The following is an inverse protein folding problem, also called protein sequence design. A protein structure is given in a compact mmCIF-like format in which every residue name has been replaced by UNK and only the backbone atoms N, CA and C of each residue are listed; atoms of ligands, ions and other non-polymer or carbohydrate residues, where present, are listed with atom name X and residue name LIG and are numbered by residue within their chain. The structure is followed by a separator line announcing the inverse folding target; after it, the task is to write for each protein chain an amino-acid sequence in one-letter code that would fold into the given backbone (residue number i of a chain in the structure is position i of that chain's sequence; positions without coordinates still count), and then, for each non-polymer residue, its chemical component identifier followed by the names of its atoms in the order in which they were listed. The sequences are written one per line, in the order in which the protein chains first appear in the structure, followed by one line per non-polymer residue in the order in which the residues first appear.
data_IF_950184172005
#
_entry.id   IF_950184172005
#
_cell.length_a   1.000
_cell.length_b   1.000
_cell.length_c   1.000
_cell.angle_alpha   90.00
_cell.angle_beta   90.00
_cell.angle_gamma   90.00
#
_symmetry.space_group_name_H-M   'P 1'
#
loop_
_entity.id
_entity.type
_entity.pdbx_description
1 polymer ?
#
# COMPACT_ATOMS: atom_id res chain seq x y z
N UNK A 1 -19.47 -4.13 -7.43
CA UNK A 1 -18.71 -2.93 -8.38
C UNK A 1 -17.53 -3.20 -8.81
N UNK A 2 -17.27 -2.63 -10.37
CA UNK A 2 -15.78 -2.91 -11.10
C UNK A 2 -15.10 -1.85 -10.14
N UNK A 3 -13.91 -2.40 -10.31
CA UNK A 3 -12.95 -1.62 -9.64
C UNK A 3 -12.80 -0.60 -10.42
N UNK A 4 -12.07 0.35 -9.73
CA UNK A 4 -11.43 1.35 -10.63
C UNK A 4 -10.01 0.99 -11.29
N UNK A 5 -9.26 1.43 -12.62
CA UNK A 5 -7.94 1.65 -13.00
C UNK A 5 -7.00 2.08 -12.39
N UNK A 6 -5.85 2.00 -11.70
CA UNK A 6 -5.32 2.86 -11.16
C UNK A 6 -3.96 2.85 -11.97
N UNK A 7 -2.97 4.05 -12.07
CA UNK A 7 -1.81 3.66 -12.47
C UNK A 7 -0.77 3.21 -11.02
N UNK A 8 0.48 2.32 -10.88
CA UNK A 8 1.26 1.94 -9.93
C UNK A 8 1.50 3.13 -9.06
N UNK A 9 2.04 4.17 -10.05
CA UNK A 9 2.35 5.46 -9.18
C UNK A 9 1.65 6.35 -8.50
N UNK A 10 0.38 5.97 -8.52
CA UNK A 10 -0.81 6.82 -7.87
C UNK A 10 -1.34 6.15 -6.80
N UNK A 11 -1.58 4.48 -6.80
CA UNK A 11 -1.39 3.12 -6.08
C UNK A 11 -0.25 3.60 -5.05
N UNK A 12 0.71 3.70 -5.17
CA UNK A 12 1.88 3.76 -4.27
C UNK A 12 1.51 5.26 -3.35
N UNK A 13 1.17 6.76 -3.99
CA UNK A 13 1.23 7.44 -2.97
C UNK A 13 -0.36 7.60 -2.12
N UNK A 14 -1.65 6.82 -2.79
CA UNK A 14 -2.74 7.07 -2.18
C UNK A 14 -2.16 5.79 -0.47
N UNK A 15 -1.25 4.70 -1.03
CA UNK A 15 -1.45 3.73 0.08
C UNK A 15 -0.29 4.44 1.08
N UNK A 16 0.70 4.86 0.53
CA UNK A 16 1.60 6.07 1.32
C UNK A 16 0.84 7.22 2.19
N UNK A 17 0.23 7.61 1.70
CA UNK A 17 -0.67 8.54 2.68
C UNK A 17 -1.92 7.75 3.53
N UNK A 18 -2.26 6.45 3.21
CA UNK A 18 -3.38 6.14 3.88
C UNK A 18 -2.75 5.10 4.87
N UNK A 19 -1.20 4.49 4.62
CA UNK A 19 -0.72 4.27 5.53
C UNK A 19 -0.19 5.12 7.77
N UNK A 20 0.37 6.31 6.51
CA UNK A 20 0.94 7.48 7.49
C UNK A 20 -0.20 7.73 8.37
N UNK A 21 -1.20 7.48 7.98
CA UNK A 21 -2.52 8.42 8.48
C UNK A 21 -2.72 7.71 10.13
N UNK A 22 -2.25 6.11 9.57
CA UNK A 22 -2.60 5.04 11.24
C UNK A 22 -1.74 5.65 12.12
N UNK A 23 -2.30 5.88 13.43
CA UNK A 23 -1.03 6.24 14.26
C UNK A 23 0.10 5.12 14.79
N UNK A 24 1.34 5.64 14.90
CA UNK A 24 2.48 4.96 15.07
C UNK A 24 3.12 4.34 13.70
N UNK A 25 2.50 4.47 12.39
CA UNK A 25 3.38 4.74 11.16
C UNK A 25 3.80 5.87 10.44
N UNK A 26 3.65 6.64 11.05
CA UNK A 26 4.17 8.39 10.39
C UNK A 26 5.62 8.39 9.86
N UNK A 27 6.34 7.06 10.67
CA UNK A 27 8.28 7.10 9.96
C UNK A 27 8.56 5.83 8.30
N UNK A 28 7.05 6.02 8.14
CA UNK A 28 7.16 5.10 6.81
C UNK A 28 7.69 6.18 5.92
N UNK A 29 8.51 6.16 5.09
CA UNK A 29 8.97 7.22 4.01
C UNK A 29 8.74 6.23 2.22
N UNK A 30 8.42 5.42 1.94
CA UNK A 30 8.01 5.43 0.61
C UNK A 30 6.98 3.73 1.03
N UNK A 31 6.03 3.76 -0.36
CA UNK A 31 6.09 2.43 -0.43
C UNK A 31 5.97 2.16 -2.10
N UNK A 32 5.93 0.98 -2.61
CA UNK A 32 6.53 0.40 -3.46
C UNK A 32 5.33 -0.58 -3.86
N UNK A 33 4.64 -0.64 -4.96
CA UNK A 33 3.57 -1.63 -5.71
C UNK A 33 4.40 -2.83 -6.50
N UNK A 34 4.68 -3.64 -6.25
CA UNK A 34 4.91 -4.96 -7.15
C UNK A 34 4.11 -5.44 -7.58
N UNK A 35 4.23 -5.86 -9.00
CA UNK A 35 2.95 -6.88 -9.72
C UNK A 35 3.60 -8.39 -9.92
N UNK A 36 3.35 -8.89 -9.23
CA UNK A 36 3.99 -10.50 -10.04
C UNK A 36 3.33 -10.59 -11.66
N UNK A 37 3.89 -10.91 -12.30
CA UNK A 37 4.66 -10.75 -13.91
C UNK A 37 3.20 -11.13 -14.67
N UNK A 38 2.33 -11.97 -14.42
CA UNK A 38 1.87 -12.69 -14.78
C UNK A 38 -0.01 -12.44 -14.42
N UNK A 39 0.09 -11.81 -13.91
CA UNK A 39 -1.55 -11.09 -12.65
C UNK A 39 -1.21 -9.65 -12.53
N UNK A 40 -2.06 -9.12 -13.06
CA UNK A 40 -1.81 -7.79 -12.79
C UNK A 40 -2.89 -7.10 -11.26
N UNK A 41 -3.31 -8.37 -11.07
CA UNK A 41 -4.83 -8.44 -10.08
C UNK A 41 -3.77 -8.65 -8.51
N UNK A 42 -2.54 -9.32 -8.77
CA UNK A 42 -1.99 -9.60 -7.58
C UNK A 42 -1.01 -9.17 -7.12
N UNK A 43 -0.85 -7.57 -6.76
CA UNK A 43 0.05 -6.74 -6.87
C UNK A 43 0.56 -6.90 -5.06
N UNK A 44 1.38 -6.23 -4.74
CA UNK A 44 1.95 -6.22 -3.56
C UNK A 44 2.20 -4.82 -2.92
N UNK A 45 2.40 -4.78 -1.54
CA UNK A 45 2.94 -3.25 -1.00
C UNK A 45 3.70 -3.60 -0.53
N UNK A 46 5.37 -2.89 -0.61
CA UNK A 46 6.22 -2.90 -0.09
C UNK A 46 6.55 -2.11 0.87
N UNK A 47 6.36 -1.61 2.14
CA UNK A 47 6.56 -0.22 3.18
C UNK A 47 8.06 -0.28 3.46
N UNK A 48 8.63 1.03 2.91
CA UNK A 48 10.13 1.53 3.50
C UNK A 48 9.88 2.50 4.96
N UNK A 49 10.31 1.90 5.69
CA UNK A 49 10.61 2.73 7.14
C UNK A 49 11.42 3.12 7.54
N UNK A 50 11.67 4.08 8.51
CA UNK A 50 12.99 4.42 9.45
C UNK A 50 12.92 3.43 10.40
N UNK A 51 14.17 3.07 10.81
CA UNK A 51 14.53 2.23 12.16
C UNK A 51 13.36 2.26 12.95
N UNK A 52 12.75 3.37 13.44
CA UNK A 52 12.68 3.34 14.83
C UNK A 52 10.77 3.75 14.59
N UNK A 53 10.59 3.16 13.22
CA UNK A 53 8.72 2.73 13.21
C UNK A 53 8.60 1.67 14.34
N UNK A 54 7.87 1.43 15.16
CA UNK A 54 6.40 0.88 15.33
C UNK A 54 6.26 -0.77 14.07
N UNK A 55 7.14 -1.28 14.45
CA UNK A 55 6.87 -2.03 13.14
C UNK A 55 5.57 -2.97 13.32
N UNK A 56 4.89 -3.50 14.57
CA UNK A 56 3.54 -3.92 14.85
C UNK A 56 2.90 -3.14 13.73
N UNK A 57 2.71 -1.93 14.54
CA UNK A 57 1.51 -0.87 13.56
C UNK A 57 1.73 -0.65 12.27
N UNK A 58 2.70 -0.60 11.50
CA UNK A 58 3.23 -0.14 10.29
C UNK A 58 2.88 -1.47 9.31
N UNK A 59 2.98 -2.31 9.92
CA UNK A 59 2.47 -4.16 9.56
C UNK A 59 0.88 -4.16 9.54
N UNK A 60 0.46 -3.48 10.35
CA UNK A 60 -1.57 -3.62 10.17
C UNK A 60 -1.92 -2.62 9.92
N UNK A 61 -1.43 -1.29 9.48
CA UNK A 61 -1.95 -0.12 8.76
C UNK A 61 -1.58 -0.69 7.15
N UNK A 62 -0.37 -1.33 6.97
CA UNK A 62 0.16 -2.03 5.83
C UNK A 62 -1.19 -3.14 4.89
N UNK A 63 -1.33 -3.83 5.97
CA UNK A 63 -2.41 -4.91 5.65
C UNK A 63 -4.10 -4.05 5.29
N UNK A 64 -3.90 -3.48 6.38
CA UNK A 64 -5.53 -2.87 6.45
C UNK A 64 -5.45 -2.10 4.79
N UNK A 65 -4.68 -0.93 4.47
CA UNK A 65 -4.51 -0.18 3.24
C UNK A 65 -4.58 -1.37 2.18
N UNK A 66 -3.79 -2.53 2.11
CA UNK A 66 -4.06 -2.75 0.78
C UNK A 66 -5.23 -4.24 0.96
N UNK A 67 -5.88 -4.06 1.78
CA UNK A 67 -7.02 -4.82 1.85
C UNK A 67 -8.10 -4.23 1.23
N UNK A 68 -8.22 -3.06 1.34
CA UNK A 68 -9.05 -2.03 1.35
C UNK A 68 -8.49 -1.38 -0.48
N UNK A 69 -7.40 -0.85 -1.04
CA UNK A 69 -6.89 -0.92 -2.12
C UNK A 69 -7.31 -2.16 -2.91
N UNK A 70 -6.87 -3.21 -2.72
CA UNK A 70 -7.31 -4.57 -3.45
C UNK A 70 -8.62 -4.72 -3.73
N UNK A 71 -9.54 -4.08 -2.95
CA UNK A 71 -10.97 -3.77 -3.10
C UNK A 71 -11.53 -2.57 -4.30
N UNK A 72 -10.74 -1.83 -4.27
CA UNK A 72 -11.35 -0.38 -5.08
C UNK A 72 -10.10 -0.63 -6.20
N UNK A 73 -9.57 -1.06 -6.39
CA UNK A 73 -8.32 -0.45 -7.74
C UNK A 73 -7.58 -2.21 -8.52
N UNK A 74 -8.10 -2.02 -9.84
CA UNK A 74 -6.67 -2.67 -9.94
C UNK A 74 -6.13 -2.33 -11.15
N UNK A 75 -4.75 -2.63 -10.87
CA UNK A 75 -3.60 -1.64 -11.81
C UNK A 75 -3.89 -1.72 -13.31
N UNK A 76 -3.68 -1.06 -14.10
CA UNK A 76 -3.84 -0.46 -15.42
C UNK A 76 -2.39 -1.09 -16.08
#
# INVERSE_FOLDING_TARGET
MAKALISKADLERIALQEIRSFPGSEQVRSVEVECETDVPRDWRLYVIANDEGDLDRIQYAAKVTTERLKRRYDLR
#
